data_IF_030163279706
#
_entry.id   IF_030163279706
#
_cell.length_a   1.000
_cell.length_b   1.000
_cell.length_c   1.000
_cell.angle_alpha   90.00
_cell.angle_beta   90.00
_cell.angle_gamma   90.00
#
_symmetry.space_group_name_H-M   'P 1'
#
loop_
_entity.id
_entity.type
_entity.pdbx_description
1 polymer ?
#
# COMPACT_ATOMS: atom_id res chain seq x y z
N UNK A 1 -9.44 -14.75 -8.41
CA UNK A 1 -10.12 -15.32 -6.74
C UNK A 1 -10.41 -13.73 -6.91
N UNK A 2 -11.67 -13.69 -5.49
CA UNK A 2 -11.91 -12.66 -4.61
C UNK A 2 -11.10 -12.23 -4.00
N UNK A 3 -11.06 -10.60 -3.32
CA UNK A 3 -10.53 -10.98 -1.85
C UNK A 3 -11.67 -10.63 -1.03
N UNK A 4 -11.42 -11.65 0.03
CA UNK A 4 -12.57 -12.00 0.96
C UNK A 4 -11.74 -11.53 2.73
N UNK A 5 -10.84 -11.77 2.73
CA UNK A 5 -10.26 -11.77 3.83
C UNK A 5 -8.79 -10.38 3.44
N UNK A 6 -9.31 -8.80 4.15
CA UNK A 6 -8.36 -7.71 3.64
C UNK A 6 -7.78 -7.54 5.68
N UNK A 7 -6.95 -6.77 4.94
CA UNK A 7 -5.86 -6.62 6.55
C UNK A 7 -6.18 -4.90 6.83
N UNK A 8 -5.89 -4.31 7.51
CA UNK A 8 -5.60 -2.83 7.76
C UNK A 8 -4.35 -2.61 8.70
N UNK A 9 -3.61 -2.02 8.30
CA UNK A 9 -2.17 -1.76 9.21
C UNK A 9 -2.51 -0.54 9.69
N UNK A 10 -2.60 -0.37 11.32
CA UNK A 10 -2.69 1.08 11.78
C UNK A 10 -1.35 1.25 12.45
N UNK A 11 -0.96 2.83 12.32
CA UNK A 11 0.55 3.02 12.81
C UNK A 11 -0.13 3.89 14.00
N UNK A 12 0.28 3.62 15.43
CA UNK A 12 0.32 4.14 16.55
C UNK A 12 1.67 5.01 17.22
N UNK A 13 2.61 5.27 16.02
CA UNK A 13 3.65 5.56 16.91
C UNK A 13 4.94 5.75 15.87
N UNK A 14 5.11 7.14 15.02
CA UNK A 14 5.18 8.38 16.26
C UNK A 14 3.95 9.02 16.40
N UNK A 15 3.28 9.22 14.72
CA UNK A 15 1.90 9.69 14.36
C UNK A 15 1.36 8.57 14.38
N UNK A 16 -0.36 8.60 14.98
CA UNK A 16 -1.33 8.13 14.57
C UNK A 16 -1.48 8.01 13.27
N UNK A 17 -2.32 6.49 12.80
CA UNK A 17 -2.93 6.90 11.38
C UNK A 17 -4.03 7.87 11.23
N UNK A 18 -4.46 8.73 10.13
CA UNK A 18 -5.61 9.65 10.90
C UNK A 18 -7.15 8.53 10.40
N UNK A 19 -8.14 9.05 10.83
CA UNK A 19 -9.07 8.07 10.85
C UNK A 19 -9.89 7.98 9.42
N UNK A 20 -9.64 8.76 8.51
CA UNK A 20 -10.52 8.65 7.48
C UNK A 20 -9.47 7.59 6.57
N UNK A 21 -8.14 7.34 7.14
CA UNK A 21 -7.59 6.15 6.66
C UNK A 21 -8.72 4.90 6.53
N UNK A 22 -8.75 4.94 8.01
CA UNK A 22 -10.30 3.52 7.99
C UNK A 22 -11.65 3.27 7.58
N UNK A 23 -11.94 4.76 7.05
CA UNK A 23 -13.17 4.40 6.22
C UNK A 23 -12.94 4.77 4.67
N UNK A 24 -12.02 4.49 4.47
CA UNK A 24 -11.35 4.34 2.98
C UNK A 24 -10.95 2.79 3.31
N UNK A 25 -10.18 2.30 3.77
CA UNK A 25 -10.39 0.85 3.78
C UNK A 25 -11.69 -0.01 4.07
N UNK A 26 -12.54 0.47 5.07
CA UNK A 26 -14.13 -0.06 5.06
C UNK A 26 -14.67 -0.20 3.71
N UNK A 27 -14.64 1.23 2.72
CA UNK A 27 -14.87 1.24 1.59
C UNK A 27 -14.48 0.22 0.65
N UNK A 28 -13.27 0.25 0.81
CA UNK A 28 -12.75 -0.86 -0.14
C UNK A 28 -13.06 -2.16 0.16
N UNK A 29 -13.04 -2.40 1.61
CA UNK A 29 -13.49 -3.96 1.81
C UNK A 29 -14.90 -4.38 1.53
N UNK A 30 -15.97 -3.20 1.86
CA UNK A 30 -17.57 -3.30 1.45
C UNK A 30 -17.37 -3.48 0.13
N UNK A 31 -16.68 -2.64 -0.55
CA UNK A 31 -16.54 -2.75 -2.30
C UNK A 31 -16.38 -4.42 -3.29
N UNK A 32 -15.70 -4.93 -2.10
CA UNK A 32 -15.28 -6.84 -2.25
C UNK A 32 -16.59 -7.56 -1.77
N UNK A 33 -17.27 -7.41 -0.68
CA UNK A 33 -18.16 -7.85 0.16
C UNK A 33 -16.72 -8.74 1.49
N UNK A 34 -15.65 -8.33 1.68
CA UNK A 34 -14.68 -8.87 1.84
C UNK A 34 -14.97 -8.64 3.60
N UNK A 35 -14.35 -9.45 4.58
CA UNK A 35 -14.02 -9.63 6.03
C UNK A 35 -12.97 -8.52 5.84
N UNK A 36 -13.01 -7.63 6.65
CA UNK A 36 -11.48 -6.93 6.63
C UNK A 36 -11.11 -6.43 8.66
N UNK A 37 -10.03 -7.43 8.47
CA UNK A 37 -9.10 -7.11 9.76
C UNK A 37 -8.56 -6.13 10.23
N UNK A 38 -8.65 -5.38 11.39
CA UNK A 38 -7.25 -3.74 11.82
C UNK A 38 -6.27 -4.74 13.06
N UNK A 39 -5.06 -3.88 12.53
CA UNK A 39 -4.26 -4.42 13.50
C UNK A 39 -3.33 -3.20 13.67
N UNK A 40 -3.37 -2.68 14.99
CA UNK A 40 -2.60 -1.78 15.64
C UNK A 40 -1.48 -2.13 16.70
N UNK A 41 -0.44 -1.42 16.59
CA UNK A 41 0.18 -1.81 18.11
C UNK A 41 0.69 -1.02 18.68
N UNK A 42 0.40 -1.07 19.86
CA UNK A 42 0.73 -0.43 21.33
C UNK A 42 2.20 -0.99 21.42
N UNK A 43 2.90 0.15 20.49
CA UNK A 43 4.87 -0.11 20.47
C UNK A 43 4.98 0.65 22.14
N UNK A 44 6.24 0.06 22.37
CA UNK A 44 7.49 0.10 23.65
C UNK A 44 8.59 0.77 22.95
N UNK A 45 8.87 2.06 23.20
CA UNK A 45 9.75 2.56 22.87
C UNK A 45 10.87 2.12 23.83
N UNK A 46 11.91 1.38 23.36
CA UNK A 46 13.50 0.71 23.54
C UNK A 46 14.73 2.17 23.87
N UNK A 47 15.20 2.35 24.65
CA UNK A 47 16.08 3.48 24.44
C UNK A 47 17.41 2.74 25.00
N UNK A 48 18.42 2.29 23.76
CA UNK A 48 19.65 1.89 23.94
C UNK A 48 20.80 2.64 25.39
N UNK A 49 20.90 2.15 26.18
CA UNK A 49 21.45 2.01 27.81
C UNK A 49 22.85 2.84 27.65
N UNK A 50 23.82 2.72 26.08
CA UNK A 50 24.56 3.70 26.10
C UNK A 50 24.23 5.03 25.89
N UNK A 51 23.18 5.51 25.83
CA UNK A 51 22.50 7.19 25.65
C UNK A 51 22.24 7.34 27.59
N UNK A 52 22.05 6.47 28.29
CA UNK A 52 21.59 6.87 29.69
C UNK A 52 22.54 7.08 30.21
N UNK A 53 23.96 7.21 30.28
CA UNK A 53 25.28 7.72 31.25
C UNK A 53 25.41 9.54 31.02
N UNK A 54 24.54 10.14 30.33
CA UNK A 54 25.32 11.93 30.17
C UNK A 54 24.04 12.61 30.40
N UNK A 55 22.91 11.73 30.56
CA UNK A 55 21.70 13.22 30.64
C UNK A 55 21.09 12.99 31.79
N UNK A 56 21.00 14.39 31.99
CA UNK A 56 19.99 15.03 33.36
C UNK A 56 18.86 14.99 32.94
N UNK A 57 17.76 14.47 31.67
CA UNK A 57 16.54 14.51 31.51
C UNK A 57 16.10 12.86 31.88
N UNK A 58 14.94 13.27 32.31
CA UNK A 58 14.01 11.93 33.19
C UNK A 58 13.41 11.09 31.94
N UNK A 59 14.73 10.55 31.45
CA UNK A 59 14.46 9.50 30.64
C UNK A 59 13.21 8.55 30.60
N UNK A 60 13.42 7.42 31.51
CA UNK A 60 12.34 6.41 31.89
C UNK A 60 10.61 7.24 31.64
N UNK A 61 10.43 8.36 32.55
CA UNK A 61 9.35 9.41 32.28
C UNK A 61 9.25 9.59 31.29
N UNK A 62 10.20 9.55 30.02
CA UNK A 62 9.63 10.48 28.37
C UNK A 62 9.45 8.58 27.86
N UNK A 63 10.19 8.02 27.85
CA UNK A 63 9.89 6.54 27.50
C UNK A 63 8.77 5.87 28.20
N UNK A 64 7.91 6.24 29.33
CA UNK A 64 6.91 5.77 29.93
C UNK A 64 5.78 6.65 29.23
N UNK A 65 5.54 7.77 28.57
CA UNK A 65 4.60 8.99 28.47
C UNK A 65 4.55 8.44 26.74
N UNK A 66 5.86 8.22 25.93
CA UNK A 66 5.43 7.96 24.68
C UNK A 66 4.89 6.57 24.54
N UNK A 67 5.37 5.36 25.41
CA UNK A 67 4.77 4.38 25.24
C UNK A 67 2.92 4.14 26.03
N UNK A 68 2.87 5.34 26.35
CA UNK A 68 1.47 5.33 26.75
C UNK A 68 0.61 6.30 25.76
N UNK A 69 1.58 7.28 24.94
CA UNK A 69 0.78 7.74 23.99
C UNK A 69 0.31 6.72 22.70
N UNK A 70 1.45 5.65 22.46
CA UNK A 70 1.02 4.90 21.20
C UNK A 70 -0.05 3.47 21.65
N UNK A 71 -0.13 3.87 22.66
CA UNK A 71 -1.16 2.81 23.30
C UNK A 71 -2.68 3.31 23.69
N UNK A 72 -2.77 4.40 23.76
CA UNK A 72 -4.14 5.47 23.75
C UNK A 72 -4.18 6.16 22.15
N UNK A 73 -3.41 6.26 21.54
CA UNK A 73 -3.53 5.90 19.90
C UNK A 73 -4.22 5.02 19.31
N UNK A 74 -3.33 3.48 19.73
CA UNK A 74 -3.55 2.45 19.47
C UNK A 74 -5.43 1.92 19.35
N UNK A 75 -5.70 2.25 20.76
CA UNK A 75 -6.76 2.24 21.34
C UNK A 75 -7.83 3.27 20.19
N UNK A 76 -7.68 4.16 19.72
CA UNK A 76 -8.59 5.30 20.02
C UNK A 76 -8.72 4.91 17.97
N UNK A 77 -7.36 4.40 17.51
CA UNK A 77 -7.82 4.35 16.20
C UNK A 77 -8.70 2.60 16.15
N UNK A 78 -8.44 1.86 16.82
CA UNK A 78 -9.31 0.55 16.67
C UNK A 78 -10.60 0.80 16.66
N UNK A 79 -11.08 1.74 17.98
CA UNK A 79 -12.10 1.77 18.09
C UNK A 79 -12.96 3.03 16.69
N UNK A 80 -12.24 4.00 16.02
CA UNK A 80 -12.72 4.68 15.11
C UNK A 80 -13.00 3.59 14.18
N UNK A 81 -11.95 2.42 13.54
CA UNK A 81 -12.16 1.56 12.66
C UNK A 81 -13.38 0.88 12.94
N UNK A 82 -13.38 0.58 14.20
CA UNK A 82 -14.97 -0.65 14.54
C UNK A 82 -16.33 0.44 14.39
N UNK A 83 -16.25 1.91 14.59
CA UNK A 83 -17.74 2.44 14.51
C UNK A 83 -17.90 2.49 12.95
N UNK A 84 -16.77 2.78 12.21
CA UNK A 84 -16.82 2.78 10.66
C UNK A 84 -17.12 1.91 9.78
N UNK A 85 -16.47 0.22 10.46
CA UNK A 85 -16.83 -0.94 10.20
C UNK A 85 -18.38 -1.41 10.27
N UNK A 86 -18.84 -1.05 11.41
CA UNK A 86 -20.55 -1.79 11.98
C UNK A 86 -21.05 -0.73 11.28
N UNK A 87 -21.32 1.13 11.10
CA UNK A 87 -21.79 1.86 10.50
C UNK A 87 -22.43 1.62 8.64
N UNK A 88 -21.20 0.64 8.48
CA UNK A 88 -20.97 -0.05 7.04
C UNK A 88 -21.56 -0.98 6.84
N UNK A 89 -21.70 -1.90 7.96
CA UNK A 89 -22.37 -3.27 8.30
C UNK A 89 -21.07 -3.96 7.41
N UNK A 90 -19.98 -4.14 7.59
CA UNK A 90 -18.97 -5.05 7.01
C UNK A 90 -18.65 -6.34 7.96
N UNK A 91 -18.41 -7.44 7.55
CA UNK A 91 -17.87 -8.09 9.17
C UNK A 91 -16.31 -7.65 8.80
N UNK A 92 -15.94 -7.30 10.39
CA UNK A 92 -14.43 -7.08 10.77
C UNK A 92 -14.08 -7.61 11.89
N UNK A 93 -12.90 -7.41 12.18
CA UNK A 93 -12.51 -7.69 13.42
C UNK A 93 -11.52 -6.45 13.77
N UNK A 94 -10.82 -6.49 15.13
CA UNK A 94 -9.65 -5.65 15.50
C UNK A 94 -8.37 -6.65 16.53
N UNK A 95 -7.53 -5.87 16.12
CA UNK A 95 -5.99 -6.51 17.05
C UNK A 95 -4.94 -5.78 17.59
N UNK A 96 -5.38 -5.71 18.66
CA UNK A 96 -4.39 -4.97 19.64
C UNK A 96 -3.04 -5.71 19.85
N UNK A 97 -1.98 -5.45 19.31
CA UNK A 97 -0.23 -6.32 19.43
C UNK A 97 0.16 -5.43 20.26
N UNK A 98 1.16 -5.69 21.19
CA UNK A 98 1.94 -5.34 21.99
C UNK A 98 3.60 -5.90 21.50
N UNK A 99 4.24 -4.85 20.90
CA UNK A 99 5.94 -5.29 20.46
C UNK A 99 6.46 -3.80 20.59
N UNK A 100 8.19 -4.24 21.24
CA UNK A 100 9.32 -3.14 20.79
C UNK A 100 8.98 -2.54 19.14
N UNK A 101 9.32 -1.68 18.81
CA UNK A 101 9.43 -0.37 17.43
C UNK A 101 9.95 -1.48 16.46
N UNK A 102 11.28 -1.72 16.97
CA UNK A 102 12.34 -2.59 16.04
C UNK A 102 11.48 -4.14 15.51
N UNK A 103 10.14 -4.74 16.19
CA UNK A 103 9.65 -5.74 15.81
C UNK A 103 8.37 -5.15 15.19
N UNK A 104 8.01 -4.42 15.00
CA UNK A 104 6.50 -3.68 13.91
C UNK A 104 6.58 -4.53 12.49
N UNK A 105 7.66 -3.90 12.23
CA UNK A 105 7.64 -4.64 10.60
C UNK A 105 7.33 -6.33 10.44
N UNK A 106 7.88 -7.09 11.16
CA UNK A 106 8.10 -8.74 11.09
C UNK A 106 6.34 -9.03 11.77
N UNK A 107 5.51 -8.33 12.75
CA UNK A 107 4.61 -8.59 13.43
C UNK A 107 3.44 -7.99 12.30
N UNK A 108 4.17 -6.97 11.05
CA UNK A 108 2.74 -6.79 10.22
C UNK A 108 3.09 -7.77 8.90
N UNK A 109 4.01 -8.32 8.93
CA UNK A 109 4.75 -9.03 7.61
C UNK A 109 3.76 -10.49 7.89
N UNK A 110 3.67 -10.94 9.13
CA UNK A 110 3.12 -12.01 9.81
C UNK A 110 1.80 -12.26 9.66
N UNK A 111 0.97 -11.12 10.07
CA UNK A 111 -0.17 -11.04 9.71
C UNK A 111 -1.02 -10.97 7.87
N UNK A 112 0.19 -10.07 7.45
CA UNK A 112 -0.13 -10.04 6.18
C UNK A 112 -0.25 -11.10 5.03
N UNK A 113 0.77 -12.15 5.55
CA UNK A 113 0.77 -13.88 5.00
C UNK A 113 -0.41 -14.23 4.99
N UNK A 114 -1.12 -14.15 5.47
CA UNK A 114 -2.84 -14.72 6.20
C UNK A 114 -3.72 -14.06 5.23
N UNK A 115 -3.45 -13.21 4.59
CA UNK A 115 -4.72 -12.58 3.89
C UNK A 115 -4.28 -12.61 2.99
N UNK A 116 -5.49 -11.81 2.06
CA UNK A 116 -5.64 -11.65 0.38
C UNK A 116 -5.32 -10.55 -0.19
N UNK A 117 -5.15 -9.08 0.92
CA UNK A 117 -4.48 -8.10 0.42
C UNK A 117 -4.59 -7.49 2.24
N UNK A 118 -3.35 -6.76 1.85
CA UNK A 118 -2.95 -5.87 2.90
C UNK A 118 -3.16 -4.28 2.49
N UNK A 119 -3.72 -3.44 3.13
CA UNK A 119 -4.06 -1.79 3.53
C UNK A 119 -2.83 -1.51 3.89
N UNK A 120 -1.62 -0.67 3.46
CA UNK A 120 -1.17 -0.08 4.17
C UNK A 120 -0.97 1.65 3.83
N UNK A 121 -1.38 1.91 4.72
CA UNK A 121 -1.03 3.58 4.78
C UNK A 121 0.38 4.49 4.95
N UNK A 122 0.59 5.40 4.03
CA UNK A 122 1.59 5.71 4.22
C UNK A 122 1.53 7.08 4.15
N UNK A 123 1.91 7.81 5.42
CA UNK A 123 2.33 9.52 5.27
C UNK A 123 2.98 10.34 4.72
N UNK A 124 3.38 11.60 4.17
CA UNK A 124 3.90 11.97 3.43
C UNK A 124 5.22 12.67 3.86
N UNK A 125 5.87 12.46 5.21
CA UNK A 125 6.74 12.46 5.62
C UNK A 125 7.23 12.05 6.43
N UNK A 126 6.97 10.10 6.33
CA UNK A 126 8.28 9.78 7.31
C UNK A 126 8.44 8.19 6.06
N UNK A 127 9.03 7.57 7.12
CA UNK A 127 9.98 6.38 6.37
C UNK A 127 9.29 5.03 6.26
N UNK A 128 9.12 4.87 4.73
CA UNK A 128 8.12 3.70 4.17
C UNK A 128 8.68 2.42 4.83
N UNK A 129 9.10 2.24 5.89
CA UNK A 129 9.90 0.81 6.15
C UNK A 129 8.73 -0.18 6.42
N UNK A 130 7.82 0.29 6.94
CA UNK A 130 6.42 -0.52 7.29
C UNK A 130 6.18 -1.25 6.11
N UNK A 131 5.79 -0.44 5.25
CA UNK A 131 5.00 -0.68 3.73
C UNK A 131 6.00 -1.73 2.76
N UNK A 132 7.31 -1.24 2.86
CA UNK A 132 8.69 -1.86 2.33
C UNK A 132 8.56 -3.47 3.16
N UNK A 133 8.70 -3.53 4.31
CA UNK A 133 8.76 -4.48 4.80
C UNK A 133 7.33 -6.01 4.25
N UNK A 134 6.05 -4.97 4.43
CA UNK A 134 5.12 -5.76 4.43
C UNK A 134 4.70 -6.17 2.67
N UNK A 135 5.28 -5.58 1.20
CA UNK A 135 5.10 -5.60 0.31
C UNK A 135 6.35 -6.49 -0.02
N UNK A 136 7.44 -6.73 0.52
CA UNK A 136 8.75 -7.51 0.29
C UNK A 136 8.26 -8.86 1.00
N UNK A 137 8.12 -8.64 2.23
CA UNK A 137 8.21 -9.53 3.16
C UNK A 137 7.04 -10.90 3.64
N UNK A 138 5.61 -10.16 2.63
CA UNK A 138 4.27 -10.77 2.63
C UNK A 138 3.92 -12.38 2.13
N UNK A 139 4.37 -12.07 0.28
CA UNK A 139 3.97 -12.76 -0.44
C UNK A 139 3.17 -12.54 -1.03
N UNK A 140 1.81 -11.51 -0.55
CA UNK A 140 0.57 -10.66 -0.85
C UNK A 140 0.70 -9.66 -1.76
N UNK A 141 -0.51 -9.62 -2.23
CA UNK A 141 -0.34 -8.01 -3.05
C UNK A 141 -1.00 -6.87 -1.95
N UNK A 142 -0.17 -6.08 -1.89
CA UNK A 142 -0.26 -4.68 -1.27
C UNK A 142 -0.93 -3.47 -1.56
N UNK A 143 -1.85 -2.98 -1.16
CA UNK A 143 -2.61 -1.51 -1.17
C UNK A 143 -1.80 -0.45 -0.40
N UNK A 144 -1.03 0.43 -1.05
CA UNK A 144 -1.09 1.51 -0.18
C UNK A 144 -2.05 2.58 -0.24
N UNK A 145 -2.21 3.24 0.61
CA UNK A 145 -2.70 4.25 0.67
C UNK A 145 -2.11 5.83 1.18
N UNK A 146 -2.09 6.31 0.34
CA UNK A 146 -2.02 7.86 1.10
C UNK A 146 -2.42 8.40 2.56
N UNK A 147 -2.09 9.46 3.57
CA UNK A 147 -2.76 9.63 4.69
C UNK A 147 -3.62 10.48 4.84
N UNK A 148 -2.78 11.01 3.31
CA UNK A 148 -3.30 12.77 3.28
C UNK A 148 -5.08 12.35 2.77
N UNK A 149 -5.93 13.47 3.31
CA UNK A 149 -7.62 13.49 3.24
C UNK A 149 -7.99 13.71 1.44
N UNK A 150 -8.57 12.58 1.14
CA UNK A 150 -8.74 12.59 -0.26
C UNK A 150 -10.33 13.07 -0.63
N UNK A 151 -10.20 14.40 -1.63
CA UNK A 151 -11.48 15.18 -1.58
C UNK A 151 -12.94 14.28 -2.00
N UNK A 152 -12.69 13.03 -2.20
CA UNK A 152 -13.55 12.32 -2.84
C UNK A 152 -13.62 10.68 -2.07
N UNK A 153 -14.92 10.27 -1.55
CA UNK A 153 -14.59 8.40 -1.14
C UNK A 153 -13.82 7.87 -2.11
N UNK A 154 -13.34 6.67 -1.80
CA UNK A 154 -12.87 5.92 -2.31
C UNK A 154 -13.69 5.27 -3.45
N UNK A 155 -13.31 5.02 -4.63
CA UNK A 155 -14.50 4.42 -5.71
C UNK A 155 -13.41 3.52 -6.79
N UNK A 156 -13.77 2.33 -7.14
CA UNK A 156 -13.11 1.82 -8.37
C UNK A 156 -13.92 2.50 -9.82
N UNK A 157 -13.11 3.70 -10.17
CA UNK A 157 -14.29 4.11 -11.57
C UNK A 157 -12.67 3.15 -12.55
N UNK A 158 -11.64 4.23 -12.47
CA UNK A 158 -10.42 3.91 -13.97
C UNK A 158 -9.32 3.68 -12.82
N UNK A 159 -8.74 1.89 -13.30
CA UNK A 159 -7.51 1.71 -12.57
C UNK A 159 -6.60 1.47 -13.59
N UNK A 160 -5.52 1.84 -13.65
CA UNK A 160 -4.41 1.40 -14.51
C UNK A 160 -3.61 0.99 -14.11
N UNK A 161 -2.72 -0.06 -15.12
CA UNK A 161 -1.87 -0.96 -14.96
C UNK A 161 -0.40 0.03 -15.60
N UNK A 162 -0.08 -0.06 -14.77
CA UNK A 162 1.85 -0.16 -15.24
C UNK A 162 2.49 -1.30 -15.34
N UNK A 163 2.91 -1.17 -16.88
CA UNK A 163 3.08 -2.22 -17.81
C UNK A 163 4.96 -2.24 -18.43
N UNK A 164 5.17 -3.08 -17.79
CA UNK A 164 6.63 -3.07 -18.34
C UNK A 164 7.13 -4.61 -19.02
N UNK A 165 6.17 -5.22 -18.85
CA UNK A 165 6.58 -6.69 -19.56
C UNK A 165 7.32 -7.34 -18.22
N UNK A 166 8.30 -6.85 -16.91
CA UNK A 166 8.71 -7.56 -16.06
C UNK A 166 7.74 -8.72 -15.43
N UNK A 167 8.90 -9.42 -14.75
CA UNK A 167 7.77 -10.87 -13.50
C UNK A 167 6.91 -9.84 -12.47
N UNK A 168 7.75 -8.73 -12.16
CA UNK A 168 6.54 -7.93 -11.49
C UNK A 168 5.69 -7.01 -11.73
N UNK A 169 5.62 -6.89 -12.66
CA UNK A 169 4.20 -6.38 -13.61
C UNK A 169 3.49 -7.54 -13.96
N UNK A 170 3.49 -8.83 -14.09
CA UNK A 170 3.26 -9.98 -14.30
C UNK A 170 2.11 -10.33 -13.17
N UNK A 171 2.91 -10.20 -12.16
CA UNK A 171 2.47 -10.94 -10.66
C UNK A 171 1.55 -9.67 -9.90
N UNK A 172 2.05 -8.43 -10.27
CA UNK A 172 1.11 -7.10 -9.62
C UNK A 172 -0.36 -7.48 -10.80
N UNK A 173 -0.38 -7.44 -12.33
CA UNK A 173 -1.74 -8.10 -12.88
C UNK A 173 -3.06 -9.07 -12.32
N UNK A 174 -1.89 -10.18 -12.09
CA UNK A 174 -2.39 -11.40 -11.35
C UNK A 174 -3.56 -11.34 -10.53
N UNK A 175 -2.52 -10.61 -9.49
CA UNK A 175 -2.64 -10.15 -7.86
C UNK A 175 -4.06 -9.21 -8.18
N UNK A 176 -4.20 -8.12 -8.89
CA UNK A 176 -5.00 -7.37 -9.05
C UNK A 176 -6.36 -7.28 -10.03
N UNK A 177 -6.32 -8.66 -10.01
CA UNK A 177 -7.53 -9.43 -10.98
C UNK A 177 -9.06 -9.06 -10.25
N UNK A 178 -9.03 -9.36 -9.20
CA UNK A 178 -9.96 -8.45 -8.34
C UNK A 178 -10.64 -7.15 -8.57
N UNK A 179 -9.62 -6.10 -8.76
CA UNK A 179 -10.02 -4.76 -8.67
C UNK A 179 -9.96 -4.65 -10.05
N UNK A 180 -9.21 -5.18 -11.19
CA UNK A 180 -9.40 -5.51 -12.71
C UNK A 180 -11.01 -5.48 -13.07
N UNK A 181 -11.20 -6.93 -12.53
CA UNK A 181 -13.09 -7.11 -12.63
C UNK A 181 -13.56 -6.35 -12.18
N UNK A 182 -13.75 -5.68 -11.18
CA UNK A 182 -14.74 -4.38 -10.73
C UNK A 182 -14.58 -3.44 -11.02
N UNK A 183 -13.41 -2.81 -11.85
CA UNK A 183 -13.65 -1.92 -12.28
C UNK A 183 -14.22 -1.61 -13.21
N UNK A 184 -14.50 -0.11 -13.52
CA UNK A 184 -15.51 0.75 -14.96
C UNK A 184 -15.10 0.88 -16.10
N UNK A 185 -13.81 0.97 -16.01
CA UNK A 185 -12.39 1.33 -16.89
C UNK A 185 -11.00 0.91 -16.20
N UNK A 186 -10.25 0.29 -17.36
CA UNK A 186 -9.40 -0.41 -16.91
C UNK A 186 -8.02 0.39 -17.90
N UNK A 187 -6.89 0.50 -17.70
CA UNK A 187 -5.71 0.92 -18.73
C UNK A 187 -4.52 0.44 -18.32
N UNK A 188 -3.81 0.39 -19.76
CA UNK A 188 -2.79 -0.19 -19.67
C UNK A 188 -1.67 1.02 -19.99
N UNK A 189 -0.94 0.95 -19.28
CA UNK A 189 0.18 1.98 -19.48
C UNK A 189 1.59 1.61 -19.31
N UNK A 190 2.06 1.97 -20.69
CA UNK A 190 3.87 1.82 -20.82
C UNK A 190 4.25 2.88 -20.76
N UNK A 191 5.29 3.15 -20.25
CA UNK A 191 6.29 4.17 -20.61
C UNK A 191 7.45 3.63 -21.68
N UNK A 192 8.12 4.38 -22.18
CA UNK A 192 8.72 4.10 -23.45
C UNK A 192 9.59 5.23 -23.84
N UNK A 193 11.34 5.02 -24.23
CA UNK A 193 11.54 5.46 -24.20
C UNK A 193 13.19 5.94 -22.82
N UNK A 194 12.60 5.11 -21.52
CA UNK A 194 13.73 5.08 -20.90
C UNK A 194 14.56 3.39 -20.54
N UNK A 195 13.90 2.84 -21.12
CA UNK A 195 14.45 1.28 -21.34
C UNK A 195 14.13 0.40 -22.80
N UNK A 196 15.22 -0.32 -23.37
CA UNK A 196 14.99 -0.96 -24.00
C UNK A 196 13.76 -2.13 -23.07
N UNK A 197 12.62 -1.96 -23.84
CA UNK A 197 11.52 -3.11 -23.72
C UNK A 197 11.74 -4.13 -24.76
N UNK A 198 12.10 -5.07 -24.46
CA UNK A 198 12.25 -6.90 -25.62
C UNK A 198 10.88 -7.46 -26.39
N UNK A 199 9.76 -6.27 -25.94
CA UNK A 199 8.93 -6.77 -26.80
C UNK A 199 7.86 -5.41 -27.18
N UNK A 200 7.45 -5.29 -28.13
CA UNK A 200 7.37 -4.83 -29.25
C UNK A 200 5.54 -4.24 -28.75
N UNK A 201 4.96 -6.03 -28.26
CA UNK A 201 3.64 -6.13 -28.40
C UNK A 201 3.07 -6.19 -26.98
N UNK A 202 3.97 -6.47 -26.20
CA UNK A 202 3.50 -7.14 -24.64
C UNK A 202 2.13 -6.29 -23.71
N UNK A 203 2.23 -5.18 -24.44
CA UNK A 203 0.55 -4.32 -24.38
C UNK A 203 -0.53 -4.96 -24.18
N UNK A 204 -0.16 -4.85 -25.78
CA UNK A 204 -1.53 -5.80 -26.53
C UNK A 204 -1.96 -7.51 -26.24
N UNK A 205 -0.55 -8.09 -26.21
CA UNK A 205 -0.66 -9.58 -25.49
C UNK A 205 -1.24 -9.51 -24.23
N UNK A 206 -1.41 -8.82 -23.54
CA UNK A 206 -1.73 -8.29 -21.92
C UNK A 206 -3.16 -7.94 -22.16
N UNK A 207 -3.69 -7.42 -23.19
CA UNK A 207 -4.84 -6.52 -23.32
C UNK A 207 -5.54 -8.07 -24.33
N UNK A 208 -5.34 -8.87 -24.59
CA UNK A 208 -5.79 -10.26 -25.12
C UNK A 208 -6.22 -11.07 -24.22
N UNK A 209 -5.07 -11.33 -22.88
CA UNK A 209 -5.45 -11.79 -21.78
C UNK A 209 -6.15 -11.50 -21.07
N UNK A 210 -6.20 -9.86 -20.60
CA UNK A 210 -7.50 -9.64 -20.31
C UNK A 210 -8.90 -9.60 -20.58
N UNK A 211 -9.21 -9.50 -21.74
CA UNK A 211 -10.34 -9.16 -22.73
C UNK A 211 -10.79 -11.10 -22.42
N UNK A 212 -9.93 -11.99 -22.67
CA UNK A 212 -10.59 -13.01 -21.82
C UNK A 212 -11.15 -13.91 -20.60
N UNK A 213 -10.86 -12.37 -19.78
CA UNK A 213 -11.72 -12.41 -18.20
C UNK A 213 -12.99 -11.27 -18.40
N UNK A 214 -12.87 -11.23 -19.80
CA UNK A 214 -13.95 -9.86 -19.34
C UNK A 214 -13.90 -8.97 -19.45
N UNK A 215 -12.77 -8.22 -19.65
CA UNK A 215 -12.21 -7.32 -19.20
C UNK A 215 -11.70 -6.53 -20.03
N UNK A 216 -12.26 -5.07 -20.74
CA UNK A 216 -12.03 -4.37 -21.77
C UNK A 216 -11.09 -3.09 -21.64
N UNK A 217 -9.76 -2.96 -22.06
CA UNK A 217 -9.02 -2.32 -21.81
C UNK A 217 -8.55 -0.69 -22.78
N UNK A 218 -8.21 0.14 -22.18
CA UNK A 218 -7.57 1.09 -23.00
C UNK A 218 -5.73 0.93 -22.79
N UNK A 219 -5.63 0.83 -24.19
CA UNK A 219 -3.96 1.03 -24.36
C UNK A 219 -2.95 2.02 -24.34
N UNK A 220 -2.29 2.50 -23.50
CA UNK A 220 -1.40 3.83 -23.81
C UNK A 220 -0.34 3.83 -23.46
N UNK A 221 0.77 4.21 -23.81
CA UNK A 221 2.14 4.41 -24.74
C UNK A 221 2.10 6.23 -24.13
N UNK A 222 3.18 5.98 -22.97
CA UNK A 222 3.55 7.74 -22.86
C UNK A 222 5.13 7.49 -22.66
N UNK A 223 5.62 8.52 -23.62
CA UNK A 223 7.12 9.15 -23.87
C UNK A 223 7.40 9.53 -23.32
N UNK A 224 8.69 8.92 -21.94
CA UNK A 224 9.06 9.13 -20.78
C UNK A 224 10.05 10.85 -20.80
N UNK A 225 10.33 11.53 -21.82
CA UNK A 225 10.86 12.38 -22.73
C UNK A 225 12.23 12.69 -21.64
N UNK A 226 13.00 11.57 -21.10
CA UNK A 226 13.86 11.70 -19.93
C UNK A 226 13.76 12.21 -18.60
N UNK A 227 12.48 11.80 -18.33
CA UNK A 227 12.00 12.11 -17.17
C UNK A 227 11.67 10.53 -16.24
N UNK A 228 12.04 11.01 -15.25
CA UNK A 228 11.78 9.62 -14.17
C UNK A 228 10.60 8.62 -14.39
N UNK A 229 10.28 7.40 -14.32
CA UNK A 229 9.56 6.84 -14.31
C UNK A 229 8.43 7.23 -13.78
N UNK A 230 8.34 6.86 -12.05
CA UNK A 230 7.78 7.70 -10.94
C UNK A 230 6.93 8.83 -11.54
N UNK A 231 7.73 10.11 -11.94
CA UNK A 231 7.09 11.77 -12.04
C UNK A 231 6.00 11.26 -13.50
N UNK A 232 6.64 10.33 -14.70
CA UNK A 232 5.47 9.76 -15.63
C UNK A 232 4.80 8.93 -15.09
N UNK A 233 4.39 8.06 -14.74
CA UNK A 233 2.90 8.01 -13.74
C UNK A 233 2.02 8.49 -13.17
N UNK A 234 2.82 9.53 -12.49
CA UNK A 234 2.49 10.59 -11.44
C UNK A 234 1.37 11.19 -12.41
N UNK A 235 1.93 11.89 -13.01
CA UNK A 235 1.39 13.06 -14.24
C UNK A 235 0.31 12.00 -14.81
N UNK A 236 0.46 11.22 -15.24
CA UNK A 236 -0.51 10.23 -16.05
C UNK A 236 -1.50 9.70 -15.07
N UNK A 237 -1.44 9.61 -13.92
CA UNK A 237 -3.19 9.37 -13.10
C UNK A 237 -3.48 10.14 -12.62
N UNK A 238 -3.45 11.61 -12.72
CA UNK A 238 -3.54 12.75 -12.33
C UNK A 238 -4.29 13.42 -13.71
N UNK A 239 -3.64 13.39 -14.96
CA UNK A 239 -4.38 13.62 -16.02
C UNK A 239 -5.51 12.60 -16.49
N UNK A 240 -5.31 11.28 -16.25
CA UNK A 240 -6.55 10.36 -16.64
C UNK A 240 -7.15 9.82 -15.79
N UNK A 241 -7.39 10.90 -14.51
CA UNK A 241 -8.46 10.60 -13.11
C UNK A 241 -8.49 8.96 -12.60
N UNK A 242 -7.05 8.54 -12.69
CA UNK A 242 -6.93 7.09 -12.08
C UNK A 242 -7.46 7.13 -10.22
N UNK A 243 -8.32 6.23 -10.04
CA UNK A 243 -8.70 5.48 -8.76
C UNK A 243 -7.75 4.75 -7.82
N UNK A 244 -6.75 3.51 -8.90
CA UNK A 244 -5.82 3.14 -8.64
C UNK A 244 -4.75 3.02 -9.37
N UNK A 245 -3.86 2.73 -8.86
CA UNK A 245 -2.48 2.32 -10.08
C UNK A 245 -1.97 1.01 -9.53
N UNK A 246 -1.78 -0.12 -9.99
CA UNK A 246 -1.36 -1.33 -10.07
C UNK A 246 -0.03 -1.22 -10.69
N UNK A 247 1.32 -1.57 -9.75
CA UNK A 247 2.30 -1.80 -10.62
C UNK A 247 2.85 -2.67 -9.83
N UNK A 248 4.31 -3.87 -10.86
CA UNK A 248 5.10 -4.47 -9.48
C UNK A 248 6.37 -3.56 -9.27
N UNK A 249 6.66 -4.30 -7.86
CA UNK A 249 7.45 -3.44 -6.77
C UNK A 249 8.60 -4.26 -7.07
N UNK A 250 9.52 -3.26 -7.98
CA UNK A 250 11.05 -3.98 -8.70
C UNK A 250 11.02 -4.91 -9.45
N UNK A 251 11.21 -4.30 -10.21
CA UNK A 251 11.48 -5.09 -11.98
C UNK A 251 12.84 -5.76 -12.51
N UNK A 252 14.17 -5.64 -11.35
CA UNK A 252 14.96 -6.17 -11.61
C UNK A 252 15.71 -6.85 -10.63
N UNK A 253 15.83 -8.54 -10.65
CA UNK A 253 16.15 -9.30 -10.04
C UNK A 253 17.94 -8.81 -9.18
N UNK A 254 18.75 -7.76 -10.16
CA UNK A 254 20.22 -7.72 -9.87
C UNK A 254 20.38 -7.31 -8.75
N UNK A 255 19.36 -6.01 -8.17
CA UNK A 255 19.86 -5.41 -7.23
C UNK A 255 18.89 -6.01 -5.63
N UNK A 256 19.11 -7.00 -5.68
CA UNK A 256 17.72 -7.71 -4.56
C UNK A 256 18.77 -7.38 -2.86
N UNK A 257 19.55 -6.19 -2.75
CA UNK A 257 20.37 -6.42 -1.50
C UNK A 257 19.96 -4.74 -0.79
N UNK A 258 20.23 -3.75 -1.89
CA UNK A 258 19.87 -2.35 -1.38
C UNK A 258 19.31 -1.04 -2.09
N UNK A 259 18.51 -0.89 -3.00
CA UNK A 259 18.19 0.27 -4.21
C UNK A 259 16.57 0.10 -4.52
N UNK A 260 16.06 0.61 -4.00
CA UNK A 260 14.78 0.49 -4.61
C UNK A 260 14.33 1.40 -5.97
N UNK A 261 14.30 0.47 -6.82
CA UNK A 261 13.66 0.80 -8.36
C UNK A 261 13.14 2.48 -8.35
N UNK A 262 13.79 2.99 -9.11
CA UNK A 262 13.25 5.21 -9.03
C UNK A 262 12.03 5.11 -8.86
N UNK A 263 11.30 4.33 -10.00
CA UNK A 263 9.68 4.41 -9.85
C UNK A 263 8.80 3.88 -8.77
N UNK A 264 9.49 2.90 -8.06
CA UNK A 264 8.85 2.07 -6.89
C UNK A 264 9.36 3.01 -5.63
N UNK A 265 10.28 3.36 -5.47
CA UNK A 265 10.78 4.36 -4.45
C UNK A 265 10.08 5.49 -4.63
N UNK A 266 9.91 6.65 -5.18
CA UNK A 266 9.09 7.74 -5.54
C UNK A 266 7.85 7.27 -5.15
N UNK A 267 6.84 7.05 -5.92
CA UNK A 267 5.55 6.77 -5.96
C UNK A 267 5.04 5.99 -4.37
N UNK A 268 6.13 5.26 -3.45
CA UNK A 268 5.61 4.40 -2.23
C UNK A 268 6.28 6.02 -1.71
N UNK A 269 7.15 6.27 -1.58
CA UNK A 269 7.63 7.88 -0.51
C UNK A 269 6.47 9.08 -0.05
N UNK A 270 5.72 9.03 -1.44
CA UNK A 270 4.14 10.36 -1.51
C UNK A 270 3.41 9.40 -3.17
N UNK A 271 2.35 8.35 -2.20
CA UNK A 271 1.52 7.62 -2.95
C UNK A 271 0.68 9.14 -3.72
N UNK A 272 0.31 9.51 -4.93
CA UNK A 272 -0.56 10.21 -5.32
C UNK A 272 -1.89 9.99 -5.00
N UNK A 273 -1.89 8.55 -4.98
CA UNK A 273 -3.37 7.76 -4.80
C UNK A 273 -3.06 6.32 -4.39
N UNK A 274 -4.31 5.60 -4.11
CA UNK A 274 -4.15 4.10 -4.01
C UNK A 274 -3.39 3.34 -4.95
N UNK A 275 -2.25 2.83 -4.08
CA UNK A 275 -1.31 1.93 -5.30
C UNK A 275 -1.12 0.52 -4.88
N UNK A 276 -1.96 -0.45 -6.12
CA UNK A 276 -1.23 -1.74 -5.32
C UNK A 276 0.03 -2.05 -6.20
N UNK A 277 0.85 -2.77 -5.46
CA UNK A 277 2.51 -3.57 -4.73
C UNK A 277 2.12 -5.09 -5.39
N UNK A 278 2.85 -5.90 -5.75
CA UNK A 278 2.97 -7.03 -6.05
C UNK A 278 4.49 -7.54 -6.36
N UNK A 279 5.20 -8.23 -5.10
CA UNK A 279 6.47 -8.61 -5.61
C UNK A 279 6.82 -9.95 -5.85
#
# INVERSE_FOLDING_TARGET
MAFKDILLTLTSYPDPTPSSVAEDAVAIAASFGAHLAAVACEVHVEVPGHFLSGSTANIPEIIAGETQKSRNSARDMLAAFDAAAEKSGIPHETQLEKCPTFAVPDLLVDHARLRDLTIVPVPESYDQWYAEAVIFGSGRPVLVLPEVPRARPFKLGTVAVAWDFSRAAARAVSDAMPLLEKARNVRIVTVTNEKRLDSKHSGEALARNLARHGIDVVLDKVDANGRPIGEVLEAYTVSHRIDVLVMGAYGNPRWRQFILGGATKSLLSKPPLPILFSH
#
